data_IF_424300379492
#
_entry.id   IF_424300379492
#
_cell.length_a   1.000
_cell.length_b   1.000
_cell.length_c   1.000
_cell.angle_alpha   90.00
_cell.angle_beta   90.00
_cell.angle_gamma   90.00
#
_symmetry.space_group_name_H-M   'P 1'
#
loop_
_entity.id
_entity.type
_entity.pdbx_description
1 polymer ?
#
# COMPACT_ATOMS: atom_id res chain seq x y z
N UNK A 1 -3.89 13.37 12.82
CA UNK A 1 -3.98 13.38 11.35
C UNK A 1 -2.60 12.26 11.39
N UNK A 2 -1.42 12.44 11.64
CA UNK A 2 -0.12 11.44 11.43
C UNK A 2 -0.81 9.68 12.38
N UNK A 3 -1.45 9.92 13.15
CA UNK A 3 -2.17 8.64 13.70
C UNK A 3 -3.41 7.78 12.57
N UNK A 4 -4.10 8.76 11.90
CA UNK A 4 -4.89 8.09 11.09
C UNK A 4 -4.12 7.60 9.39
N UNK A 5 -3.14 8.59 9.48
CA UNK A 5 -2.37 8.18 7.77
C UNK A 5 -1.52 7.06 8.17
N UNK A 6 -1.10 6.51 9.32
CA UNK A 6 -0.28 5.61 9.34
C UNK A 6 -1.17 4.16 10.08
N UNK A 7 -2.33 4.39 10.53
CA UNK A 7 -3.20 3.07 10.48
C UNK A 7 -3.34 3.10 9.47
N UNK A 8 -3.91 3.94 8.85
CA UNK A 8 -4.54 3.40 7.19
C UNK A 8 -3.45 2.40 6.04
N UNK A 9 -1.93 3.23 6.08
CA UNK A 9 -0.77 2.83 5.70
C UNK A 9 -0.91 1.51 6.68
N UNK A 10 -0.96 1.06 7.58
CA UNK A 10 -0.87 -0.54 8.29
C UNK A 10 -1.78 -1.02 7.68
N UNK A 11 -2.93 -0.55 7.49
CA UNK A 11 -4.46 -1.35 7.22
C UNK A 11 -3.88 -1.84 5.64
N UNK A 12 -3.78 -1.15 4.76
CA UNK A 12 -4.31 -0.76 2.95
C UNK A 12 -2.83 -2.30 2.79
N UNK A 13 -1.77 -1.86 3.43
CA UNK A 13 -0.41 -2.88 3.76
C UNK A 13 -0.85 -4.11 3.67
N UNK A 14 -1.69 -4.65 4.73
CA UNK A 14 -2.10 -6.02 5.07
C UNK A 14 -2.93 -6.26 3.89
N UNK A 15 -3.84 -5.34 3.86
CA UNK A 15 -4.96 -5.87 2.37
C UNK A 15 -4.46 -6.11 1.00
N UNK A 16 -3.07 -5.26 1.03
CA UNK A 16 -2.43 -5.51 -0.55
C UNK A 16 -1.67 -6.78 -0.66
N UNK A 17 -0.92 -7.41 1.15
CA UNK A 17 -0.03 -8.59 0.86
C UNK A 17 -1.57 -9.76 0.95
N UNK A 18 -2.43 -9.89 1.34
CA UNK A 18 -3.06 -10.77 1.05
C UNK A 18 -4.01 -10.78 -0.49
N UNK A 19 -3.89 -9.93 -0.83
CA UNK A 19 -4.06 -9.79 -2.49
C UNK A 19 -3.09 -10.53 -3.43
N UNK A 20 -1.93 -10.19 -2.71
CA UNK A 20 -0.73 -10.66 -3.62
C UNK A 20 -0.42 -12.20 -3.64
N UNK A 21 -0.81 -12.64 -2.07
CA UNK A 21 -0.86 -13.77 -1.37
C UNK A 21 -2.18 -15.00 -2.05
N UNK A 22 -2.86 -14.21 -2.13
CA UNK A 22 -4.33 -14.53 -3.13
C UNK A 22 -3.68 -14.68 -4.24
N UNK A 23 -3.09 -14.79 -5.45
CA UNK A 23 -2.59 -14.23 -6.48
C UNK A 23 -2.97 -12.95 -7.53
N UNK A 24 -3.22 -12.20 -7.02
CA UNK A 24 -3.25 -10.68 -7.89
C UNK A 24 -1.97 -10.65 -8.60
N UNK A 25 -2.64 -10.46 -9.59
CA UNK A 25 -1.02 -10.14 -11.02
C UNK A 25 -0.51 -9.02 -10.52
N UNK A 26 -0.90 -8.06 -9.31
CA UNK A 26 -0.38 -6.27 -9.63
C UNK A 26 -1.63 -5.88 -8.55
N UNK A 27 -0.89 -4.49 -8.49
CA UNK A 27 -1.96 -3.51 -7.25
C UNK A 27 -2.13 -2.41 -8.20
N UNK A 28 -2.90 -1.83 -8.39
CA UNK A 28 -3.11 0.03 -8.69
C UNK A 28 -3.55 0.90 -8.06
N UNK A 29 -2.95 1.74 -7.35
CA UNK A 29 -3.31 2.51 -6.55
C UNK A 29 -3.74 3.74 -7.21
N UNK A 30 -4.73 4.35 -6.43
CA UNK A 30 -5.57 5.96 -6.56
C UNK A 30 -4.53 6.86 -5.94
N UNK A 31 -3.72 7.15 -6.29
CA UNK A 31 -3.10 8.20 -5.44
C UNK A 31 -3.14 9.60 -4.75
N UNK A 32 -4.94 9.77 -5.78
CA UNK A 32 -5.61 11.35 -5.84
C UNK A 32 -4.04 12.60 -5.32
N UNK A 33 -3.37 12.44 -6.47
CA UNK A 33 -2.23 13.09 -7.00
C UNK A 33 -1.10 13.20 -5.54
N UNK A 34 -1.38 12.25 -4.74
CA UNK A 34 -0.38 12.16 -3.34
C UNK A 34 0.53 11.22 -3.76
N UNK A 35 2.03 11.18 -4.19
CA UNK A 35 2.89 9.80 -4.30
C UNK A 35 3.24 9.11 -3.20
N UNK A 36 3.82 10.15 -1.92
CA UNK A 36 3.74 9.35 -0.98
C UNK A 36 2.87 8.56 0.11
N UNK A 37 1.34 8.41 -0.09
CA UNK A 37 1.26 7.42 0.75
C UNK A 37 0.98 5.97 -0.57
N UNK A 38 1.18 5.62 -1.23
CA UNK A 38 1.49 5.05 -2.64
C UNK A 38 2.61 4.02 -2.13
N UNK A 39 3.80 5.13 -2.30
CA UNK A 39 5.14 5.02 -2.35
C UNK A 39 5.73 3.62 -0.80
N UNK A 40 4.78 4.50 0.43
CA UNK A 40 5.12 3.97 1.87
C UNK A 40 4.48 2.05 1.45
N UNK A 41 3.01 2.32 1.35
CA UNK A 41 3.00 0.95 1.05
C UNK A 41 3.45 0.29 0.08
N UNK A 42 4.11 0.64 -1.37
CA UNK A 42 4.98 -0.29 -2.17
C UNK A 42 6.17 -0.52 -1.11
N UNK A 43 6.69 -0.20 -0.11
CA UNK A 43 8.18 0.30 0.39
C UNK A 43 7.82 -1.14 1.52
N UNK A 44 6.81 -0.92 2.58
CA UNK A 44 6.19 -1.62 3.41
C UNK A 44 6.15 -3.22 2.60
N UNK A 45 5.74 -3.43 1.44
CA UNK A 45 5.10 -4.91 0.48
C UNK A 45 6.76 -5.43 0.12
N UNK A 46 8.06 -4.21 0.02
CA UNK A 46 9.46 -4.58 -0.25
C UNK A 46 9.25 -5.56 -1.64
N UNK A 47 8.48 -4.69 -2.67
CA UNK A 47 8.56 -4.86 -3.86
C UNK A 47 9.28 -4.41 -4.74
N UNK A 48 9.99 -4.71 -5.89
CA UNK A 48 11.26 -4.56 -7.01
C UNK A 48 10.65 -3.13 -7.54
N UNK A 49 11.75 -2.14 -7.61
CA UNK A 49 11.17 -0.64 -8.25
C UNK A 49 11.76 -1.14 -9.28
#
# INVERSE_FOLDING_TARGET
MQSIQAFGEDVITQMCERLLEGGAPGLHFYTLNQAEPSLAVWNNLQLPR
#
